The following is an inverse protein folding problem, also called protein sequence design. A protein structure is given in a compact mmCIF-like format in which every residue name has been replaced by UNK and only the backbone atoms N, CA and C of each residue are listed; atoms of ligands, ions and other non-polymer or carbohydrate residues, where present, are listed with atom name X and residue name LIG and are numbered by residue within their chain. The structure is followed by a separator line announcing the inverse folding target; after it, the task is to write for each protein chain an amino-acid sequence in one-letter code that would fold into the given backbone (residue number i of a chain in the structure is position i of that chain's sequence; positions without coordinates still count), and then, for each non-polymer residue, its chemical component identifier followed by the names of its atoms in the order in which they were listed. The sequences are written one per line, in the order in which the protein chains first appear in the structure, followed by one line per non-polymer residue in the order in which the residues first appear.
data_IF_991370140291
#
_entry.id   IF_991370140291
#
_cell.length_a   1.000
_cell.length_b   1.000
_cell.length_c   1.000
_cell.angle_alpha   90.00
_cell.angle_beta   90.00
_cell.angle_gamma   90.00
#
_symmetry.space_group_name_H-M   'P 1'
#
loop_
_entity.id
_entity.type
_entity.pdbx_description
1 polymer ?
#
# COMPACT_ATOMS: atom_id res chain seq x y z
N UNK A 1 2.77 -6.14 -2.25
CA UNK A 1 1.92 -6.09 -1.15
C UNK A 1 0.89 -5.19 -1.29
N UNK A 2 -0.42 -6.03 -1.03
CA UNK A 2 -1.65 -5.53 -0.89
C UNK A 2 -2.20 -5.65 1.24
N UNK A 3 -2.62 -4.45 1.21
CA UNK A 3 -2.90 -4.09 2.67
C UNK A 3 -4.35 -3.77 2.87
N UNK A 4 -4.54 -4.12 4.35
CA UNK A 4 -6.05 -3.23 4.53
C UNK A 4 -5.72 -2.37 5.53
N UNK A 5 -6.63 -1.20 6.07
CA UNK A 5 -6.24 -0.32 7.04
C UNK A 5 -7.33 -0.12 8.37
N UNK A 6 -6.86 -0.58 9.37
CA UNK A 6 -8.12 -0.34 10.15
C UNK A 6 -7.17 0.99 10.87
N UNK A 7 -8.27 1.26 12.32
CA UNK A 7 -7.77 2.26 13.21
C UNK A 7 -6.58 2.56 13.62
N UNK A 8 -5.55 1.07 14.47
CA UNK A 8 -4.63 1.48 14.98
C UNK A 8 -3.09 0.69 14.26
N UNK A 9 -4.01 -0.21 13.76
CA UNK A 9 -3.02 -1.33 12.41
C UNK A 9 -3.13 -1.27 11.00
N UNK A 10 -2.39 -1.57 10.35
CA UNK A 10 -3.08 -2.27 9.22
C UNK A 10 -2.36 -4.07 8.79
N UNK A 11 -3.06 -4.49 8.16
CA UNK A 11 -2.82 -6.21 7.95
C UNK A 11 -2.81 -6.31 6.39
N UNK A 12 -1.31 -7.12 6.31
CA UNK A 12 -1.09 -7.69 4.86
C UNK A 12 -1.91 -8.85 4.43
N UNK A 13 -2.62 -8.42 3.57
CA UNK A 13 -3.54 -9.10 2.89
C UNK A 13 -3.09 -9.95 1.79
N UNK A 14 -1.76 -9.49 0.88
CA UNK A 14 -1.21 -10.28 -0.26
C UNK A 14 -0.15 -9.79 -0.35
N UNK A 15 1.40 -10.67 -0.28
CA UNK A 15 2.51 -10.18 -0.50
C UNK A 15 3.76 -10.87 -0.49
N UNK A 16 4.76 -10.74 -1.92
CA UNK A 16 5.44 -11.48 -2.62
C UNK A 16 7.37 -11.27 -1.45
N UNK A 17 6.81 -10.60 -0.35
CA UNK A 17 8.03 -10.06 0.85
C UNK A 17 6.96 -11.43 2.20
N UNK A 18 8.03 -12.66 2.35
CA UNK A 18 7.89 -13.75 3.20
C UNK A 18 7.53 -13.10 4.60
N UNK A 19 9.18 -12.41 5.18
CA UNK A 19 8.94 -12.04 6.25
C UNK A 19 7.75 -11.40 6.67
N UNK A 20 7.15 -10.57 5.79
CA UNK A 20 5.57 -9.84 5.86
C UNK A 20 4.28 -10.37 5.99
N UNK A 21 4.02 -11.51 5.41
CA UNK A 21 2.45 -12.43 5.55
C UNK A 21 2.59 -12.58 6.70
N UNK A 22 1.11 -12.05 6.66
CA UNK A 22 0.63 -12.45 7.98
C UNK A 22 0.55 -11.60 9.43
N UNK A 23 0.99 -10.65 9.00
CA UNK A 23 1.76 -9.83 10.00
C UNK A 23 0.72 -8.31 10.51
N UNK A 24 -0.26 -8.03 11.40
CA UNK A 24 -0.23 -6.45 11.76
C UNK A 24 0.78 -5.54 12.12
N UNK A 25 0.77 -4.57 11.84
CA UNK A 25 1.99 -3.15 12.00
C UNK A 25 1.27 -2.36 12.26
N UNK A 26 1.74 -1.67 12.85
CA UNK A 26 1.28 0.00 13.60
C UNK A 26 1.18 0.98 12.72
N UNK A 27 0.18 1.81 12.30
CA UNK A 27 -0.12 2.68 10.89
C UNK A 27 0.80 3.46 11.57
N UNK A 28 1.49 4.03 12.43
CA UNK A 28 2.65 5.38 12.66
C UNK A 28 3.61 4.66 11.86
N UNK A 29 4.06 3.26 11.81
CA UNK A 29 5.66 2.30 11.30
C UNK A 29 5.01 1.91 9.79
N UNK A 30 4.29 2.29 8.95
CA UNK A 30 3.95 1.83 7.89
C UNK A 30 3.49 3.03 6.82
N UNK A 31 4.83 2.88 5.81
CA UNK A 31 4.61 3.41 4.40
C UNK A 31 3.02 3.48 3.92
N UNK A 32 2.62 2.38 3.96
CA UNK A 32 0.91 1.58 3.23
C UNK A 32 -0.12 2.45 4.12
N UNK A 33 0.15 2.54 5.01
CA UNK A 33 -1.07 3.37 5.81
C UNK A 33 -1.19 4.99 5.65
N UNK A 34 0.06 5.79 5.22
CA UNK A 34 0.09 7.29 5.11
C UNK A 34 -0.36 7.20 4.11
N UNK A 35 0.15 6.14 2.85
CA UNK A 35 -0.10 6.26 1.24
C UNK A 35 -2.24 6.49 1.15
N UNK A 36 -2.65 5.50 2.64
CA UNK A 36 -4.35 5.70 2.64
C UNK A 36 -4.96 7.09 2.36
N UNK A 37 -4.20 7.95 2.78
CA UNK A 37 -4.98 9.32 3.32
C UNK A 37 -5.72 10.24 2.30
N UNK A 38 -5.02 9.41 1.28
CA UNK A 38 -5.77 10.12 -0.36
C UNK A 38 -5.97 9.46 -0.89
N UNK A 39 -6.93 9.66 -1.68
CA UNK A 39 -8.01 8.69 -3.14
C UNK A 39 -6.45 8.37 -4.44
N UNK A 40 -5.66 9.61 -4.16
CA UNK A 40 -4.41 9.56 -4.77
C UNK A 40 -3.10 8.20 -5.11
N UNK A 41 -3.06 8.37 -6.33
CA UNK A 41 -1.57 6.88 -5.51
C UNK A 41 -0.45 7.99 -5.95
N UNK A 42 0.22 7.35 -4.57
CA UNK A 42 1.29 8.25 -4.23
C UNK A 42 2.61 7.10 -4.46
N UNK A 43 4.09 8.00 -5.19
CA UNK A 43 5.17 7.61 -5.50
C UNK A 43 6.19 8.38 -4.90
N UNK A 44 7.39 7.62 -3.85
CA UNK A 44 8.26 8.41 -3.45
C UNK A 44 9.46 7.98 -3.80
N UNK A 45 9.64 8.66 -4.45
CA UNK A 45 11.54 8.31 -4.90
C UNK A 45 12.29 8.93 -3.25
N UNK A 46 13.20 8.22 -2.87
CA UNK A 46 14.08 8.55 -1.91
C UNK A 46 13.28 8.74 -0.43
N UNK A 47 12.19 7.64 0.03
CA UNK A 47 11.53 7.61 1.02
C UNK A 47 12.11 8.31 2.63
N UNK A 48 13.09 8.26 2.44
CA UNK A 48 14.17 8.15 3.28
C UNK A 48 14.79 9.46 3.71
N UNK A 49 14.60 10.72 2.29
CA UNK A 49 14.78 12.29 2.30
C UNK A 49 13.63 12.95 2.50
N UNK A 50 12.77 12.31 2.93
CA UNK A 50 11.42 12.74 2.22
C UNK A 50 10.82 13.08 3.89
N UNK A 51 10.62 13.94 4.34
CA UNK A 51 10.29 14.57 5.78
C UNK A 51 8.74 13.70 6.25
N UNK A 52 7.81 13.39 5.46
CA UNK A 52 6.39 12.58 6.03
C UNK A 52 7.11 10.96 6.38
N UNK A 53 8.14 10.71 5.44
CA UNK A 53 8.29 9.14 5.99
C UNK A 53 9.64 8.57 5.96
N UNK A 54 11.05 9.46 6.22
CA UNK A 54 12.19 9.05 7.04
C UNK A 54 12.13 8.88 8.09
N UNK A 55 10.79 9.02 9.36
CA UNK A 55 11.14 8.32 10.90
C UNK A 55 10.27 6.72 10.15
N UNK A 56 9.78 5.72 9.00
CA UNK A 56 9.35 5.31 9.36
C UNK A 56 10.19 4.10 9.09
N UNK A 57 10.14 2.55 9.98
CA UNK A 57 11.18 2.18 10.02
C UNK A 57 11.74 1.25 9.06
N UNK A 58 10.59 1.21 8.21
CA UNK A 58 10.82 -0.05 6.64
C UNK A 58 11.45 1.10 5.66
N UNK A 59 11.72 2.33 5.36
CA UNK A 59 12.23 3.28 4.33
C UNK A 59 13.61 3.31 4.88
N UNK A 60 14.00 2.64 5.98
CA UNK A 60 15.60 2.84 6.02
C UNK A 60 15.92 1.48 5.80
N UNK A 61 15.54 0.26 5.17
CA UNK A 61 15.55 -0.61 4.24
C UNK A 61 15.30 -0.67 2.52
N UNK A 62 14.11 -0.01 2.44
CA UNK A 62 13.24 0.39 1.72
C UNK A 62 13.55 1.48 0.45
N UNK A 63 14.38 1.84 -0.52
CA UNK A 63 15.04 2.84 -1.06
C UNK A 63 13.77 3.94 -2.00
N UNK A 64 12.72 2.28 -2.01
CA UNK A 64 11.62 3.63 -3.12
C UNK A 64 10.37 2.91 -2.19
N UNK A 65 9.16 3.81 -2.59
CA UNK A 65 8.16 3.54 -2.18
C UNK A 65 6.78 3.85 -2.72
N UNK A 66 5.77 2.82 -3.11
CA UNK A 66 4.51 3.58 -4.11
C UNK A 66 3.51 2.61 -3.47
N UNK A 67 2.63 3.41 -3.17
CA UNK A 67 1.47 3.33 -2.55
C UNK A 67 0.26 3.41 -4.03
N UNK A 68 -1.24 2.69 -4.24
CA UNK A 68 -1.98 2.74 -5.05
C UNK A 68 -2.75 2.30 -4.45
N UNK A 69 -3.97 3.25 -3.95
CA UNK A 69 -5.04 3.43 -3.15
C UNK A 69 -6.24 2.06 -3.78
N UNK A 70 -6.53 1.04 -2.55
CA UNK A 70 -7.75 0.23 -2.83
C UNK A 70 -9.10 0.47 -1.95
N UNK A 71 -9.97 0.38 -3.01
CA UNK A 71 -11.37 0.89 -2.59
C UNK A 71 -12.34 -0.27 -2.32
N UNK A 72 -13.35 0.13 -1.99
CA UNK A 72 -14.58 -0.44 -1.79
C UNK A 72 -15.61 0.09 -2.30
N UNK A 73 -17.04 -0.61 -2.70
CA UNK A 73 -18.25 0.01 -3.78
C UNK A 73 -18.72 1.33 -3.22
N UNK A 74 -18.33 1.92 -2.17
CA UNK A 74 -18.82 3.66 -1.99
C UNK A 74 -17.80 4.10 -2.21
N UNK A 75 -16.65 4.16 -2.63
CA UNK A 75 -14.98 4.63 -2.83
C UNK A 75 -14.38 4.99 -1.63
N UNK A 76 -15.09 4.38 -0.63
CA UNK A 76 -14.16 4.49 0.99
C UNK A 76 -12.39 3.80 0.82
N UNK A 77 -11.52 4.06 1.00
CA UNK A 77 -10.11 3.93 0.80
C UNK A 77 -10.07 3.19 2.03
N UNK A 78 -9.67 1.85 1.38
CA UNK A 78 -9.57 1.01 2.49
C UNK A 78 -7.57 0.32 2.82
N UNK A 79 -7.22 0.82 2.08
CA UNK A 79 -6.07 -0.11 2.18
C UNK A 79 -5.39 0.48 1.14
N UNK A 80 -3.82 0.22 0.66
CA UNK A 80 -3.36 0.08 -0.20
C UNK A 80 -2.43 -0.98 -0.81
N UNK A 81 -2.04 -1.35 -2.32
CA UNK A 81 -1.37 -1.65 -3.41
C UNK A 81 0.06 -1.09 -2.84
N UNK A 82 1.50 -1.77 -2.19
CA UNK A 82 2.91 -0.88 -2.00
C UNK A 82 3.22 -1.99 -3.54
N UNK A 83 4.41 -1.21 -3.39
CA UNK A 83 5.57 -1.49 -3.86
C UNK A 83 6.68 -1.08 -3.16
N UNK A 84 7.47 -1.99 -2.56
CA UNK A 84 8.79 -1.43 -1.88
C UNK A 84 10.25 -1.99 -3.18
N UNK A 85 10.73 -1.03 -2.88
CA UNK A 85 12.05 -1.72 -3.64
C UNK A 85 13.46 -1.16 -3.05
N UNK A 86 14.91 -1.49 -3.50
CA UNK A 86 16.19 -1.79 -2.57
C UNK A 86 16.72 -0.69 -3.59
N UNK A 87 16.36 0.01 -4.75
CA UNK A 87 16.94 0.66 -5.59
C UNK A 87 16.10 2.37 -5.35
N UNK A 88 16.44 3.22 -5.37
CA UNK A 88 16.12 4.44 -6.05
C UNK A 88 15.89 4.33 -7.85
N UNK A 89 14.66 4.71 -7.57
CA UNK A 89 14.11 4.82 -8.81
C UNK A 89 12.30 5.59 -9.20
N UNK A 90 12.49 6.11 -9.94
CA UNK A 90 10.78 6.46 -11.19
C UNK A 90 10.48 5.02 -11.26
N UNK A 91 9.14 5.22 -11.24
CA UNK A 91 7.82 4.50 -12.12
C UNK A 91 7.86 5.09 -13.67
N UNK A 92 8.33 4.06 -14.69
CA UNK A 92 8.01 4.81 -15.51
C UNK A 92 6.35 4.70 -16.08
N UNK A 93 6.22 5.37 -16.60
CA UNK A 93 4.70 5.65 -16.81
C UNK A 93 4.26 4.36 -17.36
N UNK A 94 4.46 4.04 -18.42
CA UNK A 94 3.89 2.17 -17.92
C UNK A 94 3.66 0.98 -17.01
N UNK A 95 4.54 1.06 -15.94
CA UNK A 95 4.93 0.49 -14.75
C UNK A 95 3.90 1.41 -14.03
N UNK A 96 3.78 2.84 -13.69
CA UNK A 96 2.64 3.43 -12.76
C UNK A 96 1.32 2.57 -13.71
N UNK A 97 1.08 3.21 -14.95
CA UNK A 97 -0.53 2.48 -15.00
C UNK A 97 -0.28 1.17 -14.78
N UNK A 98 0.38 0.41 -15.10
CA UNK A 98 0.20 -0.90 -15.32
C UNK A 98 0.30 -1.34 -13.74
N UNK A 99 0.77 -0.71 -12.39
CA UNK A 99 0.33 -0.89 -11.07
C UNK A 99 -1.33 -0.79 -11.15
N UNK A 100 -1.24 0.81 -11.15
CA UNK A 100 -2.69 1.21 -11.03
C UNK A 100 -4.01 0.37 -11.16
N UNK A 101 -3.76 -0.52 -12.68
CA UNK A 101 -4.35 -1.40 -12.75
C UNK A 101 -4.80 -2.73 -12.24
N UNK A 102 -3.58 -2.50 -11.44
CA UNK A 102 -3.58 -3.94 -10.56
C UNK A 102 -4.41 -3.60 -9.67
N UNK A 103 -4.26 -2.17 -8.69
CA UNK A 103 -5.11 -1.83 -7.21
C UNK A 103 -6.60 -2.00 -8.06
N UNK A 104 -6.69 -1.23 -9.23
CA UNK A 104 -7.98 -1.44 -9.21
C UNK A 104 -8.74 -3.14 -9.62
N UNK A 105 -8.25 -4.09 -10.42
CA UNK A 105 -8.70 -5.49 -10.24
C UNK A 105 -8.53 -5.76 -8.68
N UNK A 106 -7.70 -5.55 -7.78
CA UNK A 106 -7.79 -6.28 -6.79
C UNK A 106 -8.78 -5.24 -6.01
N UNK A 107 -9.20 -3.96 -5.79
CA UNK A 107 -10.47 -3.58 -5.03
C UNK A 107 -11.66 -4.07 -5.69
N UNK A 108 -11.79 -4.85 -6.60
CA UNK A 108 -12.87 -5.62 -7.53
C UNK A 108 -13.16 -6.79 -6.84
N UNK A 109 -11.86 -7.33 -6.27
CA UNK A 109 -11.54 -8.48 -5.80
C UNK A 109 -12.21 -8.44 -4.25
N UNK A 110 -11.72 -7.48 -3.63
CA UNK A 110 -12.60 -7.14 -2.55
C UNK A 110 -14.05 -7.01 -2.34
N UNK A 111 -14.05 -5.88 -3.39
CA UNK A 111 -15.97 -6.04 -3.22
C UNK A 111 -16.68 -6.75 -3.69
N UNK A 112 -15.97 -8.47 -4.45
CA UNK A 112 -16.53 -9.38 -4.71
C UNK A 112 -16.91 -10.38 -3.06
N UNK A 113 -15.22 -10.15 -2.36
CA UNK A 113 -15.25 -11.21 -1.28
C UNK A 113 -15.78 -10.32 -0.07
N UNK A 114 -15.32 -9.04 -0.02
CA UNK A 114 -16.13 -8.32 1.14
C UNK A 114 -17.68 -8.58 1.86
N UNK A 115 -18.42 -8.87 0.58
CA UNK A 115 -19.97 -9.66 1.17
C UNK A 115 -19.97 -10.56 1.87
N UNK A 116 -18.93 -11.81 1.82
CA UNK A 116 -19.09 -12.75 2.30
C UNK A 116 -18.56 -13.21 3.82
N UNK A 117 -18.23 -11.83 4.26
CA UNK A 117 -17.65 -11.77 5.78
C UNK A 117 -18.68 -11.40 6.90
N UNK A 118 -19.85 -10.96 6.30
CA UNK A 118 -21.11 -10.03 6.94
C UNK A 118 -21.82 -11.04 7.07
N UNK A 119 -21.79 -12.62 7.29
CA UNK A 119 -22.46 -13.13 8.52
C UNK A 119 -22.34 -14.28 9.17
#
# INVERSE_FOLDING_TARGET
MGTIVEEEFYRVIATDITVVTERMYLCSDGFCSQAILNDKSLVVPHPEADIRFNYVSCVQVFKVGCGFPLFVKDYTVIGTLCCMGFQTRELTPPEFTMLKKIAEVVSKIIQCHGVEQQH
#
